data_IF_707276989960
#
_entry.id   IF_707276989960
#
_cell.length_a   1.000
_cell.length_b   1.000
_cell.length_c   1.000
_cell.angle_alpha   90.00
_cell.angle_beta   90.00
_cell.angle_gamma   90.00
#
_symmetry.space_group_name_H-M   'P 1'
#
loop_
_entity.id
_entity.type
_entity.pdbx_description
1 polymer ?
#
# COMPACT_ATOMS: atom_id res chain seq x y z
N UNK A 1 6.31 14.25 -7.16
CA UNK A 1 6.27 15.22 -5.76
C UNK A 1 6.66 14.20 -4.75
N UNK A 2 6.67 14.98 -3.36
CA UNK A 2 6.63 13.98 -2.07
C UNK A 2 5.95 14.11 -1.35
N UNK A 3 5.35 13.11 -0.66
CA UNK A 3 4.36 13.57 0.70
C UNK A 3 5.04 12.92 2.04
N UNK A 4 4.62 13.71 3.30
CA UNK A 4 5.65 12.96 4.36
C UNK A 4 4.26 13.54 5.59
N UNK A 5 3.82 12.33 6.02
CA UNK A 5 3.17 12.98 7.57
C UNK A 5 3.60 12.43 8.20
N UNK A 6 3.43 13.86 9.30
CA UNK A 6 3.64 13.75 10.78
C UNK A 6 2.26 13.25 11.32
N UNK A 7 2.43 12.99 12.86
CA UNK A 7 0.71 12.88 13.78
C UNK A 7 -0.05 13.75 13.41
N UNK A 8 0.38 15.26 13.52
CA UNK A 8 -0.28 16.46 13.22
C UNK A 8 0.23 16.92 12.00
N UNK A 9 0.64 16.98 11.07
CA UNK A 9 1.14 17.47 9.76
C UNK A 9 1.18 16.59 8.75
N UNK A 10 -0.02 17.21 7.90
CA UNK A 10 1.05 16.57 6.05
C UNK A 10 1.78 18.10 5.29
N UNK A 11 2.40 17.22 5.10
CA UNK A 11 4.09 18.10 4.21
C UNK A 11 3.66 17.42 2.65
N UNK A 12 3.22 18.32 1.78
CA UNK A 12 3.36 18.13 0.05
C UNK A 12 4.43 18.82 -0.73
N UNK A 13 5.33 18.35 -0.58
CA UNK A 13 6.80 18.76 -1.63
C UNK A 13 6.54 18.64 -3.05
N UNK A 14 6.16 20.06 -3.69
CA UNK A 14 5.97 19.83 -5.23
C UNK A 14 7.33 19.97 -5.50
N UNK A 15 7.19 18.79 -6.93
CA UNK A 15 8.70 19.13 -7.87
C UNK A 15 8.23 19.45 -9.34
N UNK A 16 8.84 20.56 -9.62
CA UNK A 16 8.68 21.02 -10.94
C UNK A 16 9.19 19.99 -11.51
N UNK A 17 8.54 19.40 -12.33
CA UNK A 17 9.01 18.89 -13.52
C UNK A 17 8.80 19.39 -14.80
N UNK A 18 10.15 19.87 -15.24
CA UNK A 18 10.36 20.31 -16.88
C UNK A 18 10.28 19.22 -17.92
N UNK A 19 9.35 18.99 -18.86
CA UNK A 19 9.81 18.54 -19.68
C UNK A 19 10.85 18.98 -20.82
N UNK A 20 11.87 18.33 -20.85
CA UNK A 20 12.49 18.15 -21.92
C UNK A 20 12.48 16.76 -22.29
N UNK A 21 12.44 16.87 -23.78
CA UNK A 21 11.97 15.32 -24.66
C UNK A 21 12.42 14.02 -24.02
N UNK A 22 10.70 13.49 -24.00
CA UNK A 22 10.28 12.16 -24.11
C UNK A 22 10.97 11.02 -22.25
N UNK A 23 11.95 11.75 -21.46
CA UNK A 23 12.44 11.47 -20.70
C UNK A 23 12.08 12.16 -19.44
N UNK A 24 11.22 11.68 -18.60
CA UNK A 24 11.23 12.68 -17.21
C UNK A 24 12.05 12.21 -15.95
N UNK A 25 13.31 13.65 -16.36
CA UNK A 25 14.48 13.68 -15.80
C UNK A 25 13.72 14.60 -14.39
N UNK A 26 14.16 14.10 -13.20
CA UNK A 26 14.00 14.89 -11.56
C UNK A 26 14.97 16.12 -11.84
N UNK A 27 13.76 17.65 -12.22
CA UNK A 27 15.03 18.59 -11.94
C UNK A 27 15.00 18.90 -10.36
N UNK A 28 15.63 19.22 -9.63
CA UNK A 28 16.18 19.71 -8.56
C UNK A 28 16.02 21.28 -8.62
N UNK A 29 14.80 21.96 -8.61
CA UNK A 29 14.57 23.51 -8.43
C UNK A 29 13.31 23.62 -7.45
N UNK A 30 13.90 24.50 -6.47
CA UNK A 30 12.96 25.08 -5.34
C UNK A 30 11.82 24.21 -4.93
N UNK A 31 11.55 23.13 -4.56
CA UNK A 31 10.37 22.68 -3.57
C UNK A 31 9.20 23.71 -3.46
N UNK A 32 8.00 24.42 -3.77
CA UNK A 32 7.24 24.50 -2.99
C UNK A 32 6.54 23.56 -1.92
N UNK A 33 6.70 23.83 -0.88
CA UNK A 33 6.29 23.22 0.28
C UNK A 33 5.19 23.43 1.11
N UNK A 34 4.05 22.89 0.80
CA UNK A 34 2.58 22.58 1.74
C UNK A 34 2.08 22.45 2.87
N UNK A 35 2.43 22.55 3.88
CA UNK A 35 2.20 21.96 5.25
C UNK A 35 0.81 22.46 5.50
N UNK A 36 0.02 21.27 5.82
CA UNK A 36 -1.02 21.52 6.74
C UNK A 36 -1.11 20.30 8.21
N UNK A 37 -2.08 21.09 8.72
CA UNK A 37 -2.04 20.50 10.36
C UNK A 37 -3.10 19.48 9.88
N UNK A 38 -3.10 18.16 10.68
CA UNK A 38 -4.66 17.01 10.99
C UNK A 38 -5.39 17.76 11.38
N UNK A 39 -5.43 18.02 12.35
CA UNK A 39 -6.60 18.16 13.31
C UNK A 39 -7.65 19.29 13.16
N UNK A 40 -7.12 20.42 12.20
CA UNK A 40 -7.94 21.28 11.29
C UNK A 40 -8.22 20.03 10.12
N UNK A 41 -9.65 19.34 10.66
CA UNK A 41 -10.70 19.08 9.45
C UNK A 41 -9.75 19.33 8.03
N UNK A 42 -9.14 18.58 7.18
CA UNK A 42 -9.03 18.60 5.87
C UNK A 42 -10.18 18.53 5.15
N UNK A 43 -11.50 18.92 5.51
CA UNK A 43 -12.40 18.47 5.07
C UNK A 43 -12.71 19.00 3.26
N UNK A 44 -12.08 20.51 3.13
CA UNK A 44 -11.87 20.95 2.20
C UNK A 44 -10.50 22.08 1.72
N UNK A 45 -9.98 22.04 1.02
CA UNK A 45 -8.83 22.82 0.38
C UNK A 45 -9.81 24.02 -0.66
N UNK A 46 -9.80 25.43 -0.34
CA UNK A 46 -10.14 26.01 -1.42
C UNK A 46 -9.07 26.96 -2.08
N UNK A 47 -9.08 27.12 -3.37
CA UNK A 47 -8.23 27.66 -4.73
C UNK A 47 -7.56 28.56 -3.98
N UNK A 48 -7.30 29.61 -2.77
CA UNK A 48 -6.20 30.62 -2.57
C UNK A 48 -4.84 29.53 -1.88
N UNK A 49 -4.88 28.39 -1.49
CA UNK A 49 -4.17 27.63 -1.04
C UNK A 49 -3.85 26.99 -1.59
N UNK A 50 -4.06 26.75 -2.94
CA UNK A 50 -3.06 25.78 -4.01
C UNK A 50 -1.72 26.98 -4.75
N UNK A 51 -0.92 26.41 -5.04
CA UNK A 51 -0.12 27.13 -5.71
C UNK A 51 -0.24 28.14 -6.83
N UNK A 52 -0.37 29.02 -7.23
CA UNK A 52 -0.57 29.40 -8.57
C UNK A 52 0.43 29.01 -9.56
N UNK A 53 -0.89 28.44 -10.37
CA UNK A 53 -0.46 27.16 -11.48
C UNK A 53 -1.04 25.97 -11.44
N UNK A 54 -1.50 25.72 -10.22
CA UNK A 54 -2.08 24.22 -10.08
C UNK A 54 -3.56 23.94 -10.67
N UNK A 55 -3.46 23.30 -11.22
CA UNK A 55 -4.77 22.87 -12.63
C UNK A 55 -5.74 22.10 -11.53
N UNK A 56 -5.77 21.93 -10.00
CA UNK A 56 -6.71 21.44 -9.10
C UNK A 56 -6.99 23.37 -8.29
N UNK A 57 -8.38 22.58 -7.87
CA UNK A 57 -9.08 23.50 -7.20
C UNK A 57 -9.67 23.12 -5.96
N UNK A 58 -9.75 22.13 -5.61
CA UNK A 58 -10.29 21.42 -4.34
C UNK A 58 -9.53 20.33 -4.14
N UNK A 59 -8.75 19.91 -3.10
CA UNK A 59 -8.15 18.82 -3.00
C UNK A 59 -8.81 18.17 -1.69
N UNK A 60 -9.10 16.90 -1.64
CA UNK A 60 -9.66 15.96 -0.08
C UNK A 60 -8.76 14.80 0.32
N UNK A 61 -8.56 14.60 1.49
CA UNK A 61 -7.92 13.37 1.99
C UNK A 61 -9.79 12.37 2.44
N UNK A 62 -9.21 10.74 1.55
CA UNK A 62 -9.78 10.27 1.23
C UNK A 62 -9.25 9.42 2.13
N UNK A 63 -10.24 8.02 2.33
CA UNK A 63 -9.53 6.73 2.48
C UNK A 63 -9.37 5.66 1.33
N UNK A 64 -8.04 5.27 1.52
CA UNK A 64 -8.26 4.40 0.52
C UNK A 64 -8.75 2.56 0.87
N UNK A 65 -9.20 1.69 0.00
CA UNK A 65 -9.46 0.62 -0.07
C UNK A 65 -9.01 -0.76 0.77
N UNK A 66 -7.61 -0.31 0.83
CA UNK A 66 -6.85 -1.19 1.23
C UNK A 66 -7.34 -1.27 3.25
N UNK A 67 -8.07 -2.62 3.57
CA UNK A 67 -9.21 -2.69 3.89
C UNK A 67 -7.93 -2.60 6.03
N UNK A 68 -6.83 -2.99 5.57
CA UNK A 68 -5.69 -2.80 6.96
C UNK A 68 -4.79 -1.80 7.56
N UNK A 69 -4.60 -1.03 6.35
CA UNK A 69 -2.89 0.03 5.99
C UNK A 69 -3.56 1.17 6.89
N UNK A 70 -4.89 1.54 6.21
CA UNK A 70 -5.43 2.78 6.59
C UNK A 70 -5.15 3.96 5.37
N UNK A 71 -4.50 3.58 4.48
CA UNK A 71 -3.49 4.23 3.23
C UNK A 71 -4.69 5.45 3.02
N UNK A 72 -3.98 6.73 3.51
CA UNK A 72 -4.45 8.07 2.56
C UNK A 72 -4.44 8.26 1.09
N UNK A 73 -5.72 9.11 0.98
CA UNK A 73 -5.12 9.04 -0.86
C UNK A 73 -5.55 10.82 -0.30
N UNK A 74 -4.98 11.36 -1.66
CA UNK A 74 -5.51 12.89 -1.41
C UNK A 74 -6.11 12.76 -3.15
N UNK A 75 -7.84 12.98 -3.00
CA UNK A 75 -8.48 13.35 -4.23
C UNK A 75 -8.46 14.56 -4.36
N UNK A 76 -7.79 15.12 -5.23
CA UNK A 76 -7.98 16.15 -6.15
C UNK A 76 -9.10 16.56 -7.16
N UNK A 77 -10.21 17.66 -7.40
CA UNK A 77 -10.64 17.90 -8.62
C UNK A 77 -10.67 19.11 -8.88
N UNK A 78 -10.92 19.46 -9.99
CA UNK A 78 -10.80 20.50 -10.50
C UNK A 78 -12.39 21.72 -10.89
N UNK A 79 -12.41 23.05 -11.72
CA UNK A 79 -13.59 23.75 -11.70
C UNK A 79 -14.32 22.74 -12.47
N UNK A 80 -14.15 22.00 -13.03
CA UNK A 80 -15.31 20.90 -13.91
C UNK A 80 -15.79 19.76 -12.79
N UNK A 81 -15.29 19.54 -11.49
CA UNK A 81 -16.19 18.77 -10.74
C UNK A 81 -14.85 17.17 -11.53
N UNK A 82 -14.10 17.27 -12.38
CA UNK A 82 -13.20 16.38 -12.24
C UNK A 82 -12.37 15.72 -11.86
N UNK A 83 -12.43 14.29 -10.92
CA UNK A 83 -11.72 14.08 -9.57
C UNK A 83 -10.81 13.29 -10.29
N UNK A 84 -9.32 13.66 -9.65
CA UNK A 84 -7.96 13.29 -9.75
C UNK A 84 -7.61 12.53 -8.57
N UNK A 85 -7.47 11.21 -8.45
CA UNK A 85 -6.58 10.64 -6.98
C UNK A 85 -4.82 11.29 -7.59
N UNK A 86 -4.54 12.15 -6.95
CA UNK A 86 -3.35 12.70 -7.01
C UNK A 86 -2.23 11.77 -6.07
N UNK A 87 -2.55 11.44 -4.69
CA UNK A 87 -1.60 10.93 -4.25
C UNK A 87 -2.11 9.82 -2.98
N UNK A 88 -0.63 9.03 -2.41
CA UNK A 88 -1.02 8.38 -1.81
C UNK A 88 0.12 8.15 -0.25
N UNK A 89 -0.80 8.03 0.41
CA UNK A 89 0.48 7.56 1.81
C UNK A 89 0.47 6.34 2.24
N UNK A 90 1.71 6.03 2.49
CA UNK A 90 2.24 4.94 2.97
C UNK A 90 2.74 5.03 4.58
N UNK A 91 2.79 5.97 5.76
CA UNK A 91 3.49 5.72 6.36
C UNK A 91 2.10 5.38 7.40
N UNK A 92 3.04 3.68 7.52
CA UNK A 92 2.44 2.79 8.85
C UNK A 92 3.13 2.86 9.75
N UNK A 93 3.80 3.51 10.12
CA UNK A 93 4.68 3.00 11.15
C UNK A 93 4.00 3.23 12.49
N UNK A 94 3.07 4.60 12.86
CA UNK A 94 2.15 4.75 14.01
C UNK A 94 1.19 3.54 14.37
N UNK A 95 0.84 2.38 13.21
CA UNK A 95 0.20 1.05 13.56
C UNK A 95 1.56 0.12 14.02
N UNK A 96 2.57 0.44 13.73
CA UNK A 96 3.30 -1.13 14.30
C UNK A 96 3.30 -1.28 15.72
N UNK A 97 2.81 -2.77 16.07
CA UNK A 97 2.59 -2.82 17.37
C UNK A 97 1.25 -3.30 17.81
N UNK A 98 0.47 -2.16 17.55
CA UNK A 98 -0.82 -2.00 17.69
C UNK A 98 -1.85 -3.34 17.14
N UNK A 99 -2.70 -3.47 18.04
CA UNK A 99 -3.36 -5.01 18.05
C UNK A 99 -4.71 -4.54 16.92
N UNK A 100 -5.05 -5.80 16.30
CA UNK A 100 -5.56 -5.48 15.12
C UNK A 100 -6.28 -7.18 15.26
N UNK A 101 -7.46 -7.29 14.50
CA UNK A 101 -8.33 -8.41 14.35
C UNK A 101 -8.79 -8.28 12.93
N UNK A 102 -8.42 -9.65 12.25
CA UNK A 102 -8.80 -9.88 10.85
C UNK A 102 -9.53 -11.30 10.96
N UNK A 103 -10.50 -11.27 10.41
CA UNK A 103 -11.56 -12.07 10.21
C UNK A 103 -11.48 -13.40 11.24
N UNK A 104 -11.53 -12.82 12.07
CA UNK A 104 -11.82 -13.47 13.64
C UNK A 104 -10.40 -13.82 14.12
N UNK A 105 -9.29 -13.28 13.49
CA UNK A 105 -7.71 -13.89 13.98
C UNK A 105 -7.11 -12.60 14.56
N UNK A 106 -6.70 -12.73 16.44
CA UNK A 106 -5.77 -12.04 16.86
C UNK A 106 -4.55 -11.58 16.22
N UNK A 107 -4.05 -10.21 15.79
CA UNK A 107 -2.59 -10.26 15.33
C UNK A 107 -2.33 -8.76 16.09
N UNK A 108 -0.69 -8.57 15.64
CA UNK A 108 -0.28 -7.52 15.85
C UNK A 108 0.43 -7.03 14.28
N UNK A 109 0.08 -5.69 14.18
CA UNK A 109 0.54 -4.66 12.66
C UNK A 109 1.39 -4.64 12.73
N UNK A 110 2.53 -4.93 11.71
CA UNK A 110 3.56 -4.82 10.95
C UNK A 110 3.98 -3.33 10.07
N UNK A 111 2.44 -2.80 9.75
CA UNK A 111 3.24 -1.75 9.22
C UNK A 111 3.53 -1.79 7.13
N UNK A 112 2.91 -2.65 6.90
CA UNK A 112 2.89 -2.76 5.51
C UNK A 112 4.60 -3.08 5.10
N UNK A 113 5.59 -4.19 6.20
CA UNK A 113 6.63 -4.14 5.37
C UNK A 113 7.23 -4.91 4.70
N UNK A 114 7.50 -4.25 3.33
CA UNK A 114 7.90 -5.14 2.01
C UNK A 114 9.09 -6.57 2.97
N UNK A 115 8.47 -7.72 1.93
CA UNK A 115 9.03 -9.18 2.41
C UNK A 115 9.18 -9.59 1.10
N UNK A 116 9.91 -10.80 1.08
CA UNK A 116 9.79 -11.34 0.17
C UNK A 116 10.22 -13.40 0.59
N UNK A 117 9.28 -13.79 -0.56
CA UNK A 117 9.30 -15.42 -0.02
C UNK A 117 10.51 -16.13 -0.22
N UNK A 118 11.12 -17.11 0.33
CA UNK A 118 12.25 -17.51 0.12
C UNK A 118 12.23 -18.92 -0.22
N UNK A 119 10.93 -19.78 0.04
CA UNK A 119 10.50 -20.67 -0.84
C UNK A 119 9.24 -20.82 -1.36
N UNK A 120 8.55 -22.13 -2.04
CA UNK A 120 7.15 -21.70 -2.03
C UNK A 120 6.44 -22.10 -1.31
N UNK A 121 5.41 -21.21 -0.84
CA UNK A 121 4.92 -21.32 0.32
C UNK A 121 3.13 -21.20 -0.01
N UNK A 122 1.84 -22.05 0.71
CA UNK A 122 0.94 -21.68 0.04
C UNK A 122 0.18 -21.01 1.08
N UNK A 123 -0.49 -19.60 0.27
CA UNK A 123 -1.27 -18.95 0.37
C UNK A 123 -2.50 -18.95 1.11
N UNK A 124 -2.94 -18.67 2.22
CA UNK A 124 -4.20 -19.39 2.95
C UNK A 124 -5.08 -18.16 3.39
N UNK A 125 -6.66 -18.72 3.68
CA UNK A 125 -7.46 -17.48 4.61
C UNK A 125 -7.39 -17.33 6.09
N UNK A 126 -6.42 -18.95 6.60
CA UNK A 126 -6.67 -18.44 8.41
C UNK A 126 -5.25 -18.99 8.12
N UNK A 127 -4.39 -18.67 9.63
CA UNK A 127 -3.52 -18.87 9.92
C UNK A 127 -3.05 -20.31 10.76
N UNK A 128 -3.72 -21.70 9.23
CA UNK A 128 -3.47 -23.05 9.51
C UNK A 128 -3.23 -23.43 8.54
N UNK A 129 -2.25 -25.12 8.93
CA UNK A 129 -2.10 -25.78 7.97
C UNK A 129 -3.08 -26.67 7.13
N UNK A 130 -4.15 -26.20 7.95
CA UNK A 130 -5.75 -27.15 7.27
C UNK A 130 -6.70 -26.27 6.89
N UNK A 131 -6.28 -24.80 6.67
CA UNK A 131 -7.24 -23.95 6.15
C UNK A 131 -7.31 -23.56 4.49
N UNK A 132 -8.35 -23.42 3.97
CA UNK A 132 -8.55 -23.31 2.45
C UNK A 132 -7.48 -22.33 2.08
N UNK A 133 -6.76 -22.93 0.86
CA UNK A 133 -5.70 -22.58 -0.31
C UNK A 133 -5.88 -21.42 -0.67
N UNK A 134 -5.79 -20.12 -0.83
CA UNK A 134 -6.36 -19.00 -1.64
C UNK A 134 -4.93 -19.13 -3.11
N UNK A 135 -6.10 -19.16 -4.45
CA UNK A 135 -5.18 -19.10 -5.49
C UNK A 135 -4.55 -17.67 -5.81
N UNK A 136 -3.79 -17.09 -6.49
CA UNK A 136 -3.08 -16.16 -7.12
C UNK A 136 -3.44 -16.22 -8.65
N UNK A 137 -4.32 -14.82 -9.00
CA UNK A 137 -4.15 -15.12 -10.41
C UNK A 137 -3.72 -13.61 -10.78
N UNK A 138 -2.08 -13.94 -11.64
CA UNK A 138 -1.48 -13.14 -12.17
C UNK A 138 -1.98 -12.47 -12.96
N UNK A 139 -2.45 -11.14 -13.38
CA UNK A 139 -3.06 -10.41 -14.60
C UNK A 139 -1.47 -9.83 -15.32
N UNK A 140 -1.11 -10.30 -16.76
CA UNK A 140 0.32 -9.47 -16.82
C UNK A 140 -0.65 -8.94 -18.18
N UNK A 141 -1.17 -7.47 -17.82
CA UNK A 141 -1.52 -6.39 -18.68
C UNK A 141 -0.65 -5.73 -19.36
N UNK A 142 -0.53 -5.90 -20.98
CA UNK A 142 0.42 -5.51 -21.87
C UNK A 142 -0.22 -4.59 -22.60
N UNK A 143 0.21 -3.40 -23.07
CA UNK A 143 -0.64 -2.33 -23.79
C UNK A 143 -0.80 -3.07 -25.76
N UNK A 144 0.13 -4.08 -25.56
CA UNK A 144 -0.15 -4.52 -26.95
C UNK A 144 -0.10 -6.10 -27.32
N UNK A 145 -0.34 -6.16 -26.12
CA UNK A 145 -1.11 -7.90 -26.34
C UNK A 145 -1.90 -8.79 -25.52
N UNK A 146 -2.14 -9.92 -25.64
CA UNK A 146 -3.69 -9.92 -25.53
C UNK A 146 -3.20 -10.07 -23.74
N UNK A 147 -4.00 -10.08 -22.40
CA UNK A 147 -3.90 -10.35 -21.61
C UNK A 147 -3.24 -12.00 -20.69
N UNK A 148 -2.03 -12.36 -20.40
CA UNK A 148 -2.11 -13.56 -20.06
C UNK A 148 -2.61 -13.63 -18.37
N UNK A 149 -3.48 -14.44 -18.05
CA UNK A 149 -3.48 -14.97 -16.63
C UNK A 149 -2.59 -16.06 -15.97
N UNK A 150 -2.16 -16.16 -15.08
CA UNK A 150 -1.73 -17.14 -14.79
C UNK A 150 -1.99 -17.62 -13.37
N UNK A 151 -2.45 -18.49 -13.03
CA UNK A 151 -3.30 -19.28 -11.85
C UNK A 151 -1.66 -19.97 -11.14
N UNK A 152 -1.88 -19.65 -10.08
CA UNK A 152 -0.62 -20.32 -9.14
C UNK A 152 -1.60 -20.38 -7.77
N UNK A 153 -1.27 -22.15 -7.55
CA UNK A 153 -1.82 -22.23 -5.98
C UNK A 153 -0.64 -22.12 -5.05
N UNK A 154 0.66 -21.45 -5.16
CA UNK A 154 0.81 -21.05 -4.13
C UNK A 154 1.90 -20.01 -4.49
N UNK A 155 2.45 -19.17 -3.39
CA UNK A 155 3.31 -18.05 -3.70
C UNK A 155 5.27 -18.78 -4.02
N UNK A 156 5.40 -18.67 -5.31
CA UNK A 156 6.49 -19.48 -5.15
C UNK A 156 7.74 -18.26 -4.76
N UNK A 157 9.08 -19.14 -5.24
CA UNK A 157 10.30 -18.27 -3.95
C UNK A 157 10.34 -16.78 -4.95
N UNK A 158 11.08 -15.89 -4.35
CA UNK A 158 11.34 -14.65 -4.71
C UNK A 158 10.18 -13.73 -5.13
N UNK A 159 9.30 -14.21 -4.68
CA UNK A 159 7.77 -13.51 -4.92
C UNK A 159 8.02 -12.31 -3.67
N UNK A 160 7.58 -11.02 -4.31
CA UNK A 160 7.43 -9.67 -3.65
C UNK A 160 6.35 -9.61 -3.39
N UNK A 161 6.05 -9.52 -1.57
CA UNK A 161 4.73 -9.42 -0.50
C UNK A 161 4.51 -8.12 -0.01
N UNK A 162 3.81 -8.19 0.77
CA UNK A 162 3.56 -6.61 1.57
C UNK A 162 3.19 -7.30 2.95
N UNK A 163 3.76 -7.08 3.92
CA UNK A 163 3.31 -7.36 5.60
C UNK A 163 2.76 -6.85 6.63
N UNK A 164 1.47 -6.46 6.37
CA UNK A 164 0.61 -6.13 6.93
C UNK A 164 0.31 -6.94 8.37
N UNK A 165 0.71 -8.21 8.99
CA UNK A 165 0.10 -8.10 10.27
C UNK A 165 0.92 -9.56 10.53
N UNK A 166 0.96 -10.09 12.13
CA UNK A 166 1.56 -11.66 12.48
C UNK A 166 0.77 -11.54 13.19
N UNK A 167 0.04 -13.15 13.66
CA UNK A 167 -0.18 -13.47 14.62
C UNK A 167 0.34 -13.50 16.29
N UNK A 168 -0.78 -13.08 17.04
CA UNK A 168 -0.27 -12.58 18.16
C UNK A 168 1.14 -13.87 19.06
N UNK A 169 0.55 -15.06 18.85
CA UNK A 169 1.73 -16.31 19.21
C UNK A 169 2.63 -16.77 17.88
N UNK A 170 3.48 -17.15 18.28
CA UNK A 170 3.84 -18.24 17.22
C UNK A 170 3.01 -19.69 17.40
N UNK A 171 3.41 -20.41 16.00
CA UNK A 171 3.01 -21.77 15.95
C UNK A 171 4.14 -22.72 15.72
N UNK A 172 4.16 -24.49 15.95
CA UNK A 172 4.78 -24.90 15.82
C UNK A 172 4.32 -25.74 14.88
N UNK A 173 5.40 -25.86 13.67
CA UNK A 173 4.56 -26.86 12.30
C UNK A 173 5.85 -27.70 12.35
N UNK A 174 5.40 -28.61 12.31
CA UNK A 174 6.83 -29.71 12.72
C UNK A 174 7.84 -29.50 13.24
N UNK A 175 8.78 -29.33 12.16
CA UNK A 175 10.25 -28.79 13.21
C UNK A 175 10.21 -26.90 13.70
N UNK A 176 9.53 -26.23 12.68
CA UNK A 176 9.41 -24.82 12.61
C UNK A 176 8.77 -24.51 13.47
N UNK A 177 9.34 -23.08 14.13
CA UNK A 177 8.45 -22.15 14.87
C UNK A 177 8.30 -20.78 14.59
N UNK A 178 7.08 -20.40 14.54
CA UNK A 178 7.18 -19.40 13.82
C UNK A 178 5.57 -18.47 13.94
N UNK A 179 5.50 -17.58 13.36
CA UNK A 179 4.50 -16.50 13.10
C UNK A 179 3.69 -16.73 11.63
N UNK A 180 2.63 -16.81 12.04
CA UNK A 180 1.70 -16.34 10.59
C UNK A 180 1.59 -15.08 10.15
N UNK A 181 2.21 -14.95 9.20
CA UNK A 181 1.94 -13.21 8.50
C UNK A 181 0.80 -12.98 7.59
N UNK A 182 0.02 -12.33 7.74
CA UNK A 182 -1.36 -11.78 6.89
C UNK A 182 -0.74 -10.91 5.61
N UNK A 183 -0.37 -10.94 4.39
CA UNK A 183 0.08 -10.24 3.81
C UNK A 183 -0.85 -9.63 2.83
N UNK A 184 -0.38 -8.61 1.92
CA UNK A 184 -0.78 -8.57 0.58
C UNK A 184 0.24 -9.13 -0.35
N UNK A 185 -0.33 -9.14 -1.62
CA UNK A 185 -0.25 -9.88 -2.54
C UNK A 185 -0.59 -9.44 -4.20
N UNK A 186 0.45 -8.84 -4.85
CA UNK A 186 -0.59 -7.90 -6.32
C UNK A 186 -0.94 -8.70 -7.00
N UNK A 187 -2.10 -8.94 -7.29
CA UNK A 187 -2.44 -9.62 -9.09
C UNK A 187 -2.40 -9.17 -10.09
N UNK A 188 -2.06 -7.57 -9.98
CA UNK A 188 -2.45 -6.94 -10.92
C UNK A 188 -1.79 -5.44 -10.60
N UNK A 189 -1.48 -4.63 -11.50
CA UNK A 189 -0.81 -3.11 -10.77
C UNK A 189 -1.97 -2.37 -10.11
N UNK A 190 -3.59 -2.91 -10.10
CA UNK A 190 -4.79 -2.33 -9.79
C UNK A 190 -5.55 -3.32 -8.47
N UNK A 191 -5.02 -4.50 -8.22
CA UNK A 191 -5.48 -5.70 -8.12
C UNK A 191 -4.28 -6.66 -6.21
N UNK A 192 -5.22 -6.38 -5.58
CA UNK A 192 -4.43 -7.03 -4.72
C UNK A 192 -5.07 -8.28 -4.03
N UNK A 193 -4.47 -9.88 -3.45
CA UNK A 193 -5.43 -10.31 -2.96
C UNK A 193 -4.21 -10.68 -1.29
N UNK A 194 -5.11 -10.65 -0.56
CA UNK A 194 -5.03 -10.61 1.11
C UNK A 194 -5.16 -12.20 1.79
N UNK A 195 -4.24 -12.90 2.53
CA UNK A 195 -3.87 -14.09 3.35
C UNK A 195 -2.82 -14.22 4.21
N UNK A 196 -3.03 -15.33 4.88
CA UNK A 196 -2.12 -15.90 5.89
C UNK A 196 -0.75 -16.68 4.68
N UNK A 197 0.30 -16.35 5.41
CA UNK A 197 1.40 -17.36 5.14
C UNK A 197 2.21 -17.32 6.56
N UNK A 198 2.76 -18.74 6.40
CA UNK A 198 3.81 -19.53 7.77
C UNK A 198 5.07 -18.08 7.48
N UNK A 199 5.53 -18.16 8.69
CA UNK A 199 6.27 -17.11 8.38
C UNK A 199 7.71 -17.60 8.64
N UNK A 200 7.98 -18.91 8.46
CA UNK A 200 9.57 -19.57 8.22
C UNK A 200 9.57 -19.16 6.61
N UNK A 201 8.96 -19.06 5.60
CA UNK A 201 9.11 -18.69 4.09
C UNK A 201 9.30 -17.32 3.93
N UNK A 202 9.33 -16.65 4.78
CA UNK A 202 9.36 -14.96 4.52
C UNK A 202 10.35 -14.41 5.61
N UNK A 203 11.06 -13.58 4.39
CA UNK A 203 12.21 -12.81 4.41
C UNK A 203 11.72 -11.28 4.45
N UNK A 204 11.52 -10.39 5.91
CA UNK A 204 10.98 -9.02 5.51
C UNK A 204 12.23 -8.40 5.76
N UNK A 205 12.32 -7.38 4.90
CA UNK A 205 13.18 -6.29 4.84
C UNK A 205 13.91 -5.49 5.58
#
# INVERSE_FOLDING_TARGET
MKLEFDNNKVVISFYQIAQRNTCYENVDRKSNSLIFSVDKDLKKLNSPECPNGSFFDICEVGGSDAKFLGEKRLICSNKNNQKQTVLYSLDHRDRIGKRVVIEHVDGIMMGGRKAVTTDAVRFRDEPSINSKIINVNLTTESCCSDSVEKKYTSLQKDWNVVVIARTKEKEKIEKWENYWYYIAVYQSEFSQVYGWVFGQFIKIE
#
